data_IF_443764537488
#
_entry.id   IF_443764537488
#
_cell.length_a   1.000
_cell.length_b   1.000
_cell.length_c   1.000
_cell.angle_alpha   90.00
_cell.angle_beta   90.00
_cell.angle_gamma   90.00
#
_symmetry.space_group_name_H-M   'P 1'
#
loop_
_entity.id
_entity.type
_entity.pdbx_description
1 polymer ?
#
# COMPACT_ATOMS: atom_id res chain seq x y z
N UNK A 1 1.43 -20.68 -16.70
CA UNK A 1 1.26 -20.17 -14.94
C UNK A 1 -0.02 -19.56 -14.31
N UNK A 2 -0.27 -19.72 -13.54
CA UNK A 2 -1.24 -19.05 -12.49
C UNK A 2 -0.51 -18.16 -11.65
N UNK A 3 -1.08 -16.68 -11.90
CA UNK A 3 -0.42 -15.56 -11.17
C UNK A 3 -1.61 -14.75 -10.34
N UNK A 4 -1.02 -14.76 -9.07
CA UNK A 4 -2.15 -14.36 -8.01
C UNK A 4 -1.96 -12.84 -7.36
N UNK A 5 -3.54 -12.44 -6.98
CA UNK A 5 -3.67 -11.18 -7.08
C UNK A 5 -2.85 -10.66 -5.99
N UNK A 6 -1.87 -9.49 -6.70
CA UNK A 6 -0.97 -8.82 -6.46
C UNK A 6 -1.61 -8.17 -4.50
N UNK A 7 -0.37 -8.41 -3.68
CA UNK A 7 -0.63 -8.13 -2.08
C UNK A 7 -0.51 -6.76 -1.67
N UNK A 8 -1.07 -6.19 -1.15
CA UNK A 8 -0.65 -4.55 -0.10
C UNK A 8 -0.69 -4.91 0.72
N UNK A 9 0.21 -4.21 2.28
CA UNK A 9 -0.04 -3.99 3.08
C UNK A 9 0.35 -2.30 3.06
N UNK A 10 -1.08 -1.55 3.68
CA UNK A 10 -0.95 -0.08 3.68
C UNK A 10 -0.85 0.22 5.18
N UNK A 11 0.03 0.94 5.64
CA UNK A 11 0.41 1.19 7.24
C UNK A 11 0.27 3.05 7.13
N UNK A 12 -0.96 3.43 7.49
CA UNK A 12 -0.96 4.81 7.96
C UNK A 12 -0.33 5.33 9.53
N UNK A 13 0.60 6.06 9.20
CA UNK A 13 1.08 6.60 10.66
C UNK A 13 0.74 7.69 10.65
N UNK A 14 -0.20 7.77 11.79
CA UNK A 14 -0.50 9.06 12.19
C UNK A 14 -0.15 9.58 13.61
N UNK A 15 0.21 11.02 13.76
CA UNK A 15 0.65 11.58 14.82
C UNK A 15 -0.97 12.25 14.77
N UNK A 16 -1.35 12.01 16.51
CA UNK A 16 -2.36 12.29 17.49
C UNK A 16 -2.43 13.38 18.33
N UNK A 17 -0.82 13.80 18.11
CA UNK A 17 -0.55 14.98 18.99
C UNK A 17 -1.70 16.28 18.94
N UNK A 18 -1.89 17.46 19.99
CA UNK A 18 -2.83 18.76 20.17
C UNK A 18 -2.77 19.37 18.90
N UNK A 19 -1.83 19.65 18.18
CA UNK A 19 -1.27 20.30 17.17
C UNK A 19 -1.72 19.99 15.84
N UNK A 20 -1.98 18.69 15.33
CA UNK A 20 -2.44 17.91 14.46
C UNK A 20 -4.27 17.79 14.12
N UNK A 21 -4.90 18.34 14.88
CA UNK A 21 -6.55 18.69 14.83
C UNK A 21 -6.95 19.05 14.03
N UNK A 22 -6.47 20.09 13.59
CA UNK A 22 -6.50 20.96 12.18
C UNK A 22 -6.18 20.12 10.67
N UNK A 23 -5.48 19.23 10.83
CA UNK A 23 -4.59 18.55 9.73
C UNK A 23 -5.45 17.23 9.94
N UNK A 24 -5.45 16.21 11.33
CA UNK A 24 -6.67 14.87 11.01
C UNK A 24 -7.86 15.24 10.38
N UNK A 25 -8.71 16.57 11.20
CA UNK A 25 -10.16 17.45 10.40
C UNK A 25 -9.97 17.31 8.68
N UNK A 26 -9.34 17.91 8.23
CA UNK A 26 -8.62 17.94 6.46
C UNK A 26 -8.60 16.72 5.81
N UNK A 27 -7.59 15.99 6.50
CA UNK A 27 -7.37 14.65 6.13
C UNK A 27 -9.02 13.59 5.78
N UNK A 28 -9.54 13.35 6.79
CA UNK A 28 -10.88 13.22 6.99
C UNK A 28 -11.75 13.75 6.08
N UNK A 29 -11.71 14.81 5.21
CA UNK A 29 -12.82 15.17 4.72
C UNK A 29 -12.44 14.63 3.28
N UNK A 30 -11.44 14.07 3.22
CA UNK A 30 -10.67 13.76 1.84
C UNK A 30 -10.17 12.20 1.51
N UNK A 31 -10.08 11.41 2.64
CA UNK A 31 -9.45 10.11 2.83
C UNK A 31 -10.90 9.18 1.77
N UNK A 32 -11.78 8.98 1.99
CA UNK A 32 -12.87 8.49 1.14
C UNK A 32 -12.36 8.34 -0.42
N UNK A 33 -11.71 9.57 -1.06
CA UNK A 33 -11.89 9.80 -2.26
C UNK A 33 -10.24 8.97 -2.55
N UNK A 34 -9.01 8.60 -1.76
CA UNK A 34 -8.31 8.15 -1.44
C UNK A 34 -8.62 6.21 -1.94
N UNK A 35 -9.60 6.21 -0.68
CA UNK A 35 -10.11 4.52 -0.62
C UNK A 35 -10.69 4.17 -1.71
N UNK A 36 -11.65 4.84 -2.33
CA UNK A 36 -12.23 4.94 -3.94
C UNK A 36 -11.54 4.31 -4.68
N UNK A 37 -10.21 4.72 -4.97
CA UNK A 37 -8.96 4.37 -5.97
C UNK A 37 -9.10 2.68 -5.72
N UNK A 38 -8.63 2.52 -4.31
CA UNK A 38 -8.34 1.36 -3.82
C UNK A 38 -9.20 0.34 -3.51
N UNK A 39 -10.36 0.42 -3.01
CA UNK A 39 -11.71 -0.45 -3.38
C UNK A 39 -12.27 -0.54 -4.28
N UNK A 40 -12.15 0.07 -5.55
CA UNK A 40 -12.42 -0.29 -6.53
C UNK A 40 -11.90 -1.48 -7.40
N UNK A 41 -10.70 -1.69 -7.28
CA UNK A 41 -9.60 -2.48 -7.83
C UNK A 41 -9.83 -3.59 -7.57
N UNK A 42 -10.45 -4.68 -8.74
CA UNK A 42 -10.55 -6.09 -8.80
C UNK A 42 -9.54 -6.75 -8.17
N UNK A 43 -8.06 -6.50 -8.52
CA UNK A 43 -7.02 -7.29 -8.17
C UNK A 43 -6.17 -6.97 -7.11
N UNK A 44 -6.07 -6.12 -6.06
CA UNK A 44 -5.36 -5.36 -5.16
C UNK A 44 -5.96 -5.99 -4.12
N UNK A 45 -5.71 -7.19 -3.40
CA UNK A 45 -5.22 -7.50 -2.41
C UNK A 45 -4.91 -6.74 -0.84
N UNK A 46 -5.42 -6.26 -0.22
CA UNK A 46 -5.31 -5.10 0.50
C UNK A 46 -5.18 -5.61 2.10
N UNK A 47 -4.19 -5.15 2.69
CA UNK A 47 -4.31 -5.02 4.41
C UNK A 47 -4.08 -2.97 4.69
N UNK A 48 -5.22 -2.43 5.21
CA UNK A 48 -4.93 -1.18 5.17
C UNK A 48 -5.24 -1.05 7.11
N UNK A 49 -3.73 -0.48 7.45
CA UNK A 49 -3.72 -0.43 9.22
C UNK A 49 -3.55 0.94 9.54
N UNK A 50 -3.92 1.31 10.91
CA UNK A 50 -3.21 2.61 11.62
C UNK A 50 -2.86 2.29 12.75
N UNK A 51 -1.22 2.96 12.73
CA UNK A 51 -0.48 2.93 13.68
C UNK A 51 -0.43 4.40 14.36
N UNK A 52 -0.12 5.13 15.41
CA UNK A 52 -0.30 5.87 15.93
C UNK A 52 1.66 5.79 15.67
N UNK A 53 1.57 7.40 16.04
CA UNK A 53 3.23 7.99 16.35
C UNK A 53 2.87 7.30 17.77
N UNK A 54 4.59 7.17 18.01
CA UNK A 54 4.62 6.76 19.98
C UNK A 54 5.92 7.19 20.02
N UNK A 55 6.29 7.59 21.26
CA UNK A 55 6.65 8.25 22.69
C UNK A 55 7.25 7.16 23.67
N UNK A 56 8.69 7.05 23.58
CA UNK A 56 8.89 6.25 24.60
C UNK A 56 10.08 6.90 25.51
N UNK A 57 10.44 8.30 24.80
CA UNK A 57 10.84 9.22 25.70
C UNK A 57 9.94 9.62 27.13
N UNK A 58 9.27 9.98 27.34
CA UNK A 58 7.84 10.31 28.11
C UNK A 58 6.82 9.26 28.47
N UNK A 59 7.22 7.69 28.23
CA UNK A 59 6.56 6.75 28.75
C UNK A 59 6.04 7.14 29.97
N UNK A 60 4.89 6.81 30.77
CA UNK A 60 4.60 6.75 32.44
C UNK A 60 4.85 8.21 32.96
N UNK A 61 5.33 9.34 31.75
CA UNK A 61 5.36 10.63 32.54
C UNK A 61 3.67 11.20 32.80
N UNK A 62 3.16 10.92 34.10
CA UNK A 62 2.35 11.80 34.67
C UNK A 62 2.36 12.86 34.61
N UNK A 63 2.72 13.90 33.14
CA UNK A 63 2.70 15.25 32.84
C UNK A 63 1.15 15.64 32.71
N UNK A 64 0.85 16.54 33.32
CA UNK A 64 -0.72 17.44 33.24
C UNK A 64 -0.29 18.32 31.98
N UNK A 65 -1.34 18.13 30.77
CA UNK A 65 -1.01 18.93 29.97
C UNK A 65 -1.25 20.77 30.77
N UNK A 66 -1.23 21.56 29.75
CA UNK A 66 -1.58 23.00 30.39
C UNK A 66 -2.87 23.28 30.96
N UNK A 67 -3.64 22.27 30.58
CA UNK A 67 -5.12 22.65 31.15
C UNK A 67 -5.02 21.16 32.15
N UNK A 68 -5.53 21.19 33.29
CA UNK A 68 -4.90 20.56 34.87
C UNK A 68 -6.17 19.59 34.67
N UNK A 69 -6.59 19.17 34.05
CA UNK A 69 -7.83 18.00 33.72
C UNK A 69 -7.46 16.81 32.96
N UNK A 70 -6.46 16.98 32.04
CA UNK A 70 -6.16 15.79 30.88
C UNK A 70 -4.70 15.40 31.17
N UNK A 71 -5.07 13.71 31.68
CA UNK A 71 -3.65 12.97 31.83
C UNK A 71 -3.61 12.13 30.22
N UNK A 72 -1.89 13.04 30.18
CA UNK A 72 -1.40 12.25 29.02
C UNK A 72 -1.69 10.65 28.82
N UNK A 73 -2.14 10.66 27.56
CA UNK A 73 -2.64 9.33 27.26
C UNK A 73 -1.77 8.45 25.92
N UNK A 74 -0.68 7.63 26.70
CA UNK A 74 0.34 6.80 25.37
C UNK A 74 0.12 6.18 24.83
N UNK A 75 -0.14 6.39 23.80
CA UNK A 75 -0.08 5.53 22.03
C UNK A 75 0.76 4.23 22.75
N UNK A 76 0.03 3.00 22.87
CA UNK A 76 0.48 1.52 23.01
C UNK A 76 1.59 1.42 21.95
N UNK A 77 3.28 1.05 21.76
CA UNK A 77 3.86 0.61 20.85
C UNK A 77 3.90 -0.40 19.99
N UNK A 78 3.69 -0.18 18.53
CA UNK A 78 2.95 -0.99 17.23
C UNK A 78 2.37 -1.76 17.43
N UNK A 79 1.12 -1.22 18.60
CA UNK A 79 -0.46 -1.59 18.17
C UNK A 79 -0.84 -0.99 17.15
N UNK A 80 -1.37 -1.78 16.04
CA UNK A 80 -2.68 -1.32 15.40
C UNK A 80 -3.57 -0.87 15.91
N UNK A 81 -4.37 0.68 15.55
CA UNK A 81 -5.73 1.15 16.02
C UNK A 81 -6.50 0.19 15.80
N UNK A 82 -7.99 -0.42 16.55
CA UNK A 82 -8.79 -1.08 16.10
C UNK A 82 -9.98 -0.24 15.43
N UNK A 83 -10.57 -1.04 14.69
CA UNK A 83 -11.10 -0.21 13.30
C UNK A 83 -12.42 0.38 13.74
N UNK A 84 -12.65 1.10 13.50
CA UNK A 84 -13.63 2.68 14.03
C UNK A 84 -15.29 2.28 12.88
N UNK A 85 -16.85 2.16 13.28
CA UNK A 85 -18.01 1.96 12.84
C UNK A 85 -18.04 3.53 12.23
N UNK A 86 -19.21 3.55 11.37
CA UNK A 86 -19.50 4.94 10.89
C UNK A 86 -19.69 5.98 11.58
N UNK A 87 -19.73 5.61 12.70
CA UNK A 87 -20.61 6.44 14.52
C UNK A 87 -19.59 6.65 15.00
N UNK A 88 -18.12 6.34 14.86
CA UNK A 88 -16.66 6.58 15.30
C UNK A 88 -16.58 5.42 16.78
N UNK A 89 -17.67 4.48 16.74
CA UNK A 89 -17.55 3.31 18.33
C UNK A 89 -16.11 2.37 17.97
N UNK A 90 -15.88 1.58 18.06
CA UNK A 90 -15.06 0.65 18.26
C UNK A 90 -15.43 -0.86 17.68
N UNK A 91 -15.13 -1.09 16.52
CA UNK A 91 -15.72 -2.18 15.65
C UNK A 91 -15.43 -3.29 16.70
N UNK A 92 -16.60 -3.85 17.45
CA UNK A 92 -16.04 -5.01 18.25
C UNK A 92 -15.74 -6.32 17.44
N UNK A 93 -14.72 -7.16 18.16
CA UNK A 93 -14.38 -8.39 17.18
C UNK A 93 -13.49 -8.47 15.80
N UNK A 94 -13.68 -7.19 15.38
CA UNK A 94 -12.49 -6.74 13.93
C UNK A 94 -11.33 -7.64 14.13
N UNK A 95 -10.66 -7.90 13.20
CA UNK A 95 -9.28 -7.46 13.40
C UNK A 95 -8.83 -5.87 13.24
N UNK A 96 -7.65 -5.72 13.46
CA UNK A 96 -7.17 -3.83 13.38
C UNK A 96 -6.58 -3.36 11.98
N UNK A 97 -7.78 -4.20 11.18
CA UNK A 97 -6.80 -3.24 9.27
C UNK A 97 -8.42 -3.77 8.42
N UNK A 98 -8.79 -2.73 7.67
CA UNK A 98 -9.61 -3.00 6.78
C UNK A 98 -9.12 -3.92 5.61
N UNK A 99 -9.55 -4.56 5.12
CA UNK A 99 -9.50 -5.86 4.09
C UNK A 99 -10.97 -5.48 2.87
N UNK A 100 -10.66 -6.03 2.17
CA UNK A 100 -11.87 -6.09 0.72
C UNK A 100 -13.37 -6.31 1.46
N UNK A 101 -13.82 -7.31 2.43
CA UNK A 101 -14.63 -7.82 3.09
C UNK A 101 -14.99 -6.76 3.85
N UNK A 102 -14.57 -6.00 4.62
CA UNK A 102 -14.80 -5.14 5.29
C UNK A 102 -15.98 -4.23 4.86
N UNK A 103 -17.07 -4.10 5.73
CA UNK A 103 -18.24 -3.72 4.93
C UNK A 103 -18.37 -1.83 5.46
N UNK A 104 -18.63 -1.14 4.37
CA UNK A 104 -18.18 0.11 4.10
C UNK A 104 -16.77 0.76 4.33
N UNK A 105 -16.16 0.18 3.93
CA UNK A 105 -14.23 0.39 4.08
C UNK A 105 -14.19 1.78 4.04
N UNK A 106 -14.81 2.59 3.12
CA UNK A 106 -14.16 4.11 2.81
C UNK A 106 -14.79 4.91 4.50
N UNK A 107 -15.71 4.54 5.26
CA UNK A 107 -16.39 5.34 6.27
C UNK A 107 -15.49 4.89 7.63
N UNK A 108 -15.30 3.40 7.74
CA UNK A 108 -14.13 2.48 8.64
C UNK A 108 -12.97 3.33 8.22
N UNK A 109 -12.50 3.72 7.48
CA UNK A 109 -10.87 4.15 6.87
C UNK A 109 -11.07 5.16 7.31
N UNK A 110 -12.05 6.36 6.92
CA UNK A 110 -12.08 7.95 7.15
C UNK A 110 -12.19 7.88 9.13
N UNK A 111 -12.79 7.23 9.77
CA UNK A 111 -13.07 6.65 11.10
C UNK A 111 -11.99 6.81 11.97
N UNK A 112 -11.10 5.34 11.48
CA UNK A 112 -10.35 4.93 11.66
C UNK A 112 -8.92 5.85 12.08
N UNK A 113 -8.46 6.67 10.84
CA UNK A 113 -7.23 7.11 10.36
C UNK A 113 -7.72 8.61 11.08
N UNK A 114 -8.54 8.98 11.45
CA UNK A 114 -9.19 10.51 12.03
C UNK A 114 -9.34 9.42 13.89
N UNK A 115 -7.80 9.55 14.23
CA UNK A 115 -7.16 8.98 15.58
C UNK A 115 -7.85 10.08 16.83
N UNK A 116 -8.64 11.58 15.90
CA UNK A 116 -8.52 12.43 17.38
C UNK A 116 -7.08 12.78 18.06
N UNK A 117 -7.55 13.90 18.39
CA UNK A 117 -6.21 14.47 19.43
C UNK A 117 -5.80 14.40 20.74
N UNK A 118 -5.05 13.75 21.25
CA UNK A 118 -4.81 14.10 22.95
C UNK A 118 -3.17 14.33 22.79
N UNK A 119 -3.13 14.76 24.13
CA UNK A 119 -2.03 15.35 24.90
C UNK A 119 -0.62 14.39 24.54
N UNK A 120 0.16 14.83 24.13
CA UNK A 120 1.17 14.46 23.07
C UNK A 120 0.92 13.01 22.03
N UNK A 121 2.30 13.03 21.63
CA UNK A 121 2.91 12.63 21.78
C UNK A 121 4.28 13.79 21.92
N UNK A 122 4.93 13.70 22.67
CA UNK A 122 6.17 15.22 22.55
C UNK A 122 7.47 14.36 22.31
N UNK A 123 7.82 13.34 22.17
CA UNK A 123 9.09 12.77 21.78
C UNK A 123 8.44 12.13 20.54
N UNK A 124 7.93 12.80 19.02
CA UNK A 124 7.48 12.11 17.88
C UNK A 124 8.22 10.69 17.40
N UNK A 125 8.01 9.76 17.69
CA UNK A 125 8.75 8.26 17.07
C UNK A 125 7.94 8.11 16.01
N UNK A 126 7.94 8.38 14.92
CA UNK A 126 7.36 7.89 13.47
C UNK A 126 7.83 6.40 13.10
N UNK A 127 9.08 6.26 13.18
CA UNK A 127 9.67 5.36 12.26
C UNK A 127 9.79 4.08 13.84
N UNK A 128 10.05 4.16 15.01
CA UNK A 128 10.09 3.36 15.44
C UNK A 128 8.83 2.22 15.94
N UNK A 129 7.56 3.05 15.74
CA UNK A 129 6.10 1.63 15.57
C UNK A 129 6.20 1.45 14.44
N UNK A 130 6.95 1.60 13.07
CA UNK A 130 6.35 1.09 12.20
C UNK A 130 7.53 -0.52 12.51
N UNK A 131 8.77 -0.10 12.45
CA UNK A 131 9.70 -1.55 12.50
C UNK A 131 9.15 -2.27 13.73
N UNK A 132 8.20 -1.75 14.82
CA UNK A 132 7.30 -2.67 15.73
C UNK A 132 6.48 -4.12 14.93
N UNK A 133 5.70 -2.62 13.72
CA UNK A 133 4.43 -3.37 13.34
C UNK A 133 4.64 -4.84 12.78
N UNK A 134 5.89 -4.29 11.81
CA UNK A 134 6.86 -5.48 11.07
C UNK A 134 7.37 -6.94 11.24
N UNK A 135 7.47 -6.19 12.78
CA UNK A 135 8.43 -7.14 14.02
C UNK A 135 7.17 -8.54 13.36
N UNK A 136 8.34 -10.10 13.29
CA UNK A 136 6.93 -11.23 13.30
C UNK A 136 6.60 -11.27 15.14
N UNK A 137 6.86 -11.10 16.04
CA UNK A 137 6.69 -11.65 17.23
C UNK A 137 5.18 -11.03 17.64
N UNK A 138 5.24 -9.26 17.18
CA UNK A 138 4.32 -7.99 17.40
C UNK A 138 3.18 -8.27 16.47
N UNK A 139 3.91 -8.11 15.09
CA UNK A 139 2.51 -8.44 14.46
C UNK A 139 1.74 -9.65 14.26
N UNK A 140 2.49 -11.01 14.66
CA UNK A 140 1.44 -11.57 14.87
C UNK A 140 0.53 -11.73 16.39
N UNK A 141 0.85 -11.63 17.10
CA UNK A 141 0.60 -11.06 18.97
C UNK A 141 -0.97 -10.21 19.05
N UNK A 142 -0.24 -8.80 18.33
CA UNK A 142 -0.94 -7.53 18.81
C UNK A 142 -1.60 -6.99 17.58
N UNK A 143 -1.31 -7.36 16.42
CA UNK A 143 -1.88 -7.29 15.09
C UNK A 143 -2.39 -8.38 14.05
N UNK A 144 -2.35 -8.80 14.56
CA UNK A 144 -3.34 -10.37 13.77
C UNK A 144 -2.38 -10.86 12.47
N UNK A 145 -1.49 -10.45 12.54
CA UNK A 145 -0.77 -11.02 10.96
C UNK A 145 -1.31 -9.92 9.99
N UNK A 146 -0.82 -8.38 10.34
CA UNK A 146 -1.64 -7.42 9.53
C UNK A 146 -0.36 -7.16 8.63
N UNK A 147 1.15 -7.57 8.31
CA UNK A 147 2.34 -7.04 8.01
C UNK A 147 2.47 -8.80 7.34
N UNK A 148 2.80 -8.84 5.51
CA UNK A 148 2.70 -9.90 5.10
C UNK A 148 4.22 -9.47 4.06
N UNK A 149 5.14 -11.11 4.26
CA UNK A 149 6.44 -10.70 3.71
C UNK A 149 6.35 -10.46 1.93
N UNK A 150 5.77 -10.91 1.70
CA UNK A 150 5.93 -11.07 -0.14
C UNK A 150 4.54 -10.01 -0.39
N UNK A 151 4.02 -9.15 -0.01
CA UNK A 151 3.05 -8.49 0.08
C UNK A 151 4.18 -7.19 -0.68
N UNK A 152 3.58 -6.28 -1.48
CA UNK A 152 3.78 -4.59 -1.04
C UNK A 152 4.11 -4.38 0.33
N UNK A 153 4.72 -3.36 0.68
CA UNK A 153 4.39 -2.15 2.05
C UNK A 153 4.76 -0.97 1.66
N UNK A 154 3.53 -0.28 2.21
CA UNK A 154 3.47 0.96 1.55
C UNK A 154 3.48 1.82 3.22
N UNK A 155 3.96 2.51 3.08
CA UNK A 155 4.17 3.48 4.80
C UNK A 155 3.58 5.09 4.81
N UNK A 156 2.52 5.54 4.88
CA UNK A 156 2.34 6.45 4.93
C UNK A 156 1.94 7.52 6.30
N UNK A 157 3.50 8.38 6.32
CA UNK A 157 3.20 9.29 7.67
C UNK A 157 2.24 10.66 7.70
N UNK A 158 1.64 11.19 8.30
CA UNK A 158 1.26 11.98 9.09
C UNK A 158 1.43 12.56 10.09
N UNK A 159 2.16 14.12 10.18
CA UNK A 159 3.10 14.48 11.13
C UNK A 159 3.22 15.88 10.90
N UNK A 160 3.17 16.93 11.94
CA UNK A 160 3.64 18.02 11.53
C UNK A 160 4.54 18.31 12.52
N UNK A 161 6.08 17.17 13.08
CA UNK A 161 6.67 16.84 13.44
C UNK A 161 8.21 16.22 12.58
N UNK A 162 9.40 16.32 12.83
CA UNK A 162 10.39 15.52 12.43
C UNK A 162 10.39 14.04 13.66
N UNK A 163 10.89 12.85 12.86
CA UNK A 163 11.44 11.64 13.71
C UNK A 163 12.29 11.91 14.79
N UNK A 164 12.44 11.56 15.69
CA UNK A 164 13.65 11.32 16.45
C UNK A 164 13.38 10.13 17.17
N UNK A 165 13.17 8.97 16.81
CA UNK A 165 13.07 7.37 17.01
C UNK A 165 14.51 7.32 17.95
N UNK A 166 14.66 6.75 19.02
CA UNK A 166 16.25 7.24 19.28
C UNK A 166 16.91 5.87 19.10
N UNK A 167 18.26 6.32 18.02
CA UNK A 167 19.35 5.48 17.62
C UNK A 167 18.79 5.00 16.15
N UNK A 168 17.80 5.32 15.40
CA UNK A 168 17.50 5.21 14.05
C UNK A 168 17.39 6.65 13.47
N UNK A 169 17.90 6.25 12.10
CA UNK A 169 17.91 7.22 11.09
C UNK A 169 17.40 6.72 10.19
N UNK A 170 16.66 7.71 9.19
CA UNK A 170 15.99 7.55 7.90
C UNK A 170 16.63 6.60 7.41
N UNK A 171 17.45 6.57 6.95
CA UNK A 171 18.31 5.35 6.19
C UNK A 171 18.33 4.05 6.95
N UNK A 172 18.91 4.14 8.10
CA UNK A 172 18.58 2.52 8.80
C UNK A 172 17.49 2.23 8.72
N UNK A 173 16.23 3.07 9.11
CA UNK A 173 15.09 2.78 9.13
C UNK A 173 14.54 1.80 7.75
N UNK A 174 14.78 2.52 6.42
CA UNK A 174 14.58 2.63 5.07
C UNK A 174 15.29 1.15 5.13
N UNK A 175 16.70 1.22 5.25
CA UNK A 175 16.95 -0.43 4.96
C UNK A 175 16.70 -1.97 5.68
N UNK A 176 16.11 -1.56 7.35
CA UNK A 176 15.25 -2.31 7.89
C UNK A 176 13.77 -2.69 7.15
N UNK A 177 13.23 -1.42 6.36
CA UNK A 177 12.28 -2.05 6.15
C UNK A 177 12.19 -3.30 4.48
N UNK A 178 13.62 -2.40 3.51
CA UNK A 178 13.72 -3.43 2.37
C UNK A 178 14.59 -4.55 3.00
N UNK A 179 15.24 -4.61 3.91
CA UNK A 179 15.41 -6.09 4.58
C UNK A 179 14.17 -7.12 4.71
N UNK A 180 13.39 -6.36 5.62
CA UNK A 180 11.48 -7.40 5.81
C UNK A 180 10.96 -7.83 4.72
N UNK A 181 11.80 -6.78 3.24
CA UNK A 181 11.34 -7.32 1.98
C UNK A 181 12.03 -8.32 1.45
N UNK A 182 12.97 -8.64 2.00
CA UNK A 182 14.23 -9.25 1.20
C UNK A 182 14.84 -8.95 0.56
N UNK A 183 15.33 -7.58 0.68
CA UNK A 183 15.99 -6.56 -0.16
C UNK A 183 15.55 -6.23 -1.86
N UNK A 184 14.03 -6.29 -1.24
CA UNK A 184 13.16 -6.03 -2.61
C UNK A 184 13.30 -4.41 -2.13
N UNK A 185 13.75 -3.29 -3.02
CA UNK A 185 13.32 -1.53 -2.81
C UNK A 185 12.04 -1.63 -3.38
N UNK A 186 11.88 -2.15 -4.29
CA UNK A 186 10.56 -2.10 -5.26
C UNK A 186 9.59 -2.52 -4.47
N UNK A 187 9.43 -3.11 -3.31
CA UNK A 187 8.38 -3.60 -2.48
C UNK A 187 8.10 -2.65 -1.37
N UNK A 188 8.57 -1.06 -0.88
CA UNK A 188 8.49 -0.43 -0.28
C UNK A 188 8.04 0.50 -1.01
N UNK A 189 7.06 1.41 -0.66
CA UNK A 189 6.61 2.54 -1.15
C UNK A 189 6.48 3.37 0.42
N UNK A 190 7.28 4.76 0.71
CA UNK A 190 6.82 5.50 1.36
C UNK A 190 6.15 6.80 0.99
N UNK A 191 5.71 7.44 1.95
CA UNK A 191 4.55 9.01 1.21
C UNK A 191 4.79 9.42 3.22
N UNK A 192 4.99 10.45 2.98
CA UNK A 192 4.58 11.47 4.06
C UNK A 192 4.19 13.02 3.81
N UNK A 193 2.89 13.07 4.22
CA UNK A 193 2.14 14.05 4.82
C UNK A 193 2.67 14.94 5.68
N UNK A 194 3.76 16.24 5.28
CA UNK A 194 4.36 16.72 6.11
C UNK A 194 3.92 18.76 5.90
N UNK A 195 4.03 19.37 7.08
CA UNK A 195 3.73 20.62 6.39
C UNK A 195 4.57 21.65 6.25
N UNK A 196 4.20 22.40 5.45
CA UNK A 196 4.83 23.35 4.59
C UNK A 196 5.30 24.48 5.46
N UNK A 197 6.84 24.89 5.78
CA UNK A 197 6.64 26.03 7.11
C UNK A 197 6.65 27.16 6.40
N UNK A 198 6.74 27.48 4.63
CA UNK A 198 6.84 28.77 4.17
C UNK A 198 5.24 29.30 3.79
N UNK A 199 4.18 28.49 4.25
CA UNK A 199 2.58 28.59 4.14
C UNK A 199 2.31 29.42 6.03
N UNK A 200 1.72 30.53 5.33
CA UNK A 200 0.90 30.83 6.90
C UNK A 200 0.08 30.74 7.56
N UNK A 201 -0.10 30.47 8.52
CA UNK A 201 -1.26 29.51 9.43
C UNK A 201 -0.58 28.37 9.16
N UNK A 202 0.50 27.46 8.75
CA UNK A 202 0.54 26.11 9.16
C UNK A 202 1.84 25.53 10.15
N UNK A 203 0.52 25.41 11.67
CA UNK A 203 1.77 25.18 12.76
C UNK A 203 2.49 23.92 12.60
N UNK A 204 3.83 23.72 12.44
CA UNK A 204 4.70 22.47 13.06
C UNK A 204 5.31 22.87 14.21
N UNK A 205 5.94 21.34 14.36
CA UNK A 205 5.82 20.96 15.74
C UNK A 205 7.44 21.17 16.15
N UNK A 206 7.74 20.64 15.19
CA UNK A 206 9.43 20.09 15.36
C UNK A 206 9.53 20.05 13.60
N UNK A 207 11.49 20.22 13.48
CA UNK A 207 11.87 20.29 12.29
C UNK A 207 13.24 19.04 12.24
N UNK A 208 13.05 18.68 11.24
CA UNK A 208 14.90 18.04 11.34
C UNK A 208 14.65 17.18 10.08
N UNK A 209 15.77 16.74 9.46
CA UNK A 209 16.19 15.75 8.55
C UNK A 209 15.54 14.60 7.71
N UNK A 210 14.76 13.91 9.06
CA UNK A 210 14.99 12.58 8.91
C UNK A 210 13.82 11.92 8.15
N UNK A 211 12.83 13.17 7.74
CA UNK A 211 11.68 12.85 6.72
C UNK A 211 11.97 13.45 5.01
N UNK A 212 12.70 14.06 5.38
CA UNK A 212 13.42 14.63 4.18
C UNK A 212 14.60 13.84 3.94
N UNK A 213 15.43 13.31 4.57
CA UNK A 213 16.18 12.12 4.08
C UNK A 213 15.67 10.76 3.83
N UNK A 214 14.23 10.45 4.34
CA UNK A 214 13.64 9.30 4.10
C UNK A 214 12.98 9.50 2.87
N UNK A 215 12.57 10.88 2.55
CA UNK A 215 11.57 10.69 1.30
C UNK A 215 12.97 10.40 0.00
N UNK A 216 14.28 11.80 -0.08
CA UNK A 216 15.20 11.41 -0.71
C UNK A 216 15.28 9.50 -0.93
N UNK A 217 15.85 9.34 -0.29
CA UNK A 217 16.67 7.50 0.15
C UNK A 217 15.56 6.50 -0.62
N UNK A 218 14.26 6.46 -0.64
CA UNK A 218 13.30 5.84 -0.57
C UNK A 218 12.62 6.01 -2.01
N UNK A 219 13.35 7.72 -2.70
CA UNK A 219 12.26 8.29 -3.75
C UNK A 219 10.86 8.09 -3.44
N UNK A 220 10.44 8.29 -2.28
CA UNK A 220 9.41 8.69 -1.94
C UNK A 220 8.54 9.72 -2.12
N UNK A 221 6.98 10.06 -1.63
CA UNK A 221 6.17 11.15 -2.46
C UNK A 221 5.93 11.40 -0.65
N UNK A 222 6.73 13.29 -1.12
CA UNK A 222 5.70 14.07 -0.23
C UNK A 222 4.61 15.35 -0.59
N UNK A 223 3.66 15.32 0.51
CA UNK A 223 2.59 16.04 0.55
C UNK A 223 2.35 17.21 1.20
N UNK A 224 1.83 18.18 1.11
CA UNK A 224 1.43 19.28 1.64
C UNK A 224 0.39 19.30 2.79
N UNK A 225 0.85 18.79 4.35
CA UNK A 225 -0.32 18.60 5.07
C UNK A 225 -1.43 19.69 5.09
N UNK A 226 -0.77 20.92 5.00
CA UNK A 226 -1.79 22.41 5.25
C UNK A 226 -2.40 22.61 4.03
N UNK A 227 -2.27 21.85 2.74
CA UNK A 227 -3.02 22.71 1.44
C UNK A 227 -4.29 21.88 1.74
N UNK A 228 -5.09 22.56 1.07
CA UNK A 228 -6.57 22.39 0.84
C UNK A 228 -6.84 21.17 -0.21
N UNK A 229 -5.64 20.92 -0.54
CA UNK A 229 -5.51 19.99 -2.20
C UNK A 229 -4.96 18.72 -1.67
N UNK A 230 -4.52 18.50 -0.10
CA UNK A 230 -4.41 17.63 0.12
C UNK A 230 -4.63 16.54 -0.22
N UNK A 231 -6.06 16.18 -0.04
CA UNK A 231 -6.77 15.30 -0.58
C UNK A 231 -6.90 14.85 -2.34
N UNK A 232 -6.67 15.59 -2.68
CA UNK A 232 -6.24 15.43 -4.19
C UNK A 232 -4.79 14.70 -4.60
N UNK A 233 -3.76 15.43 -3.56
CA UNK A 233 -2.56 14.97 -3.86
C UNK A 233 -2.48 12.98 -3.34
N UNK A 234 -2.95 13.15 -2.03
CA UNK A 234 -3.19 11.44 -1.83
C UNK A 234 -4.09 10.48 -3.37
N UNK A 235 -5.06 10.97 -3.49
CA UNK A 235 -5.87 10.27 -4.61
C UNK A 235 -4.68 10.01 -5.50
N UNK A 236 -3.54 10.89 -6.14
CA UNK A 236 -3.09 11.02 -7.00
C UNK A 236 -1.66 10.10 -6.85
N UNK A 237 -1.57 10.10 -5.57
CA UNK A 237 -0.50 9.30 -4.91
C UNK A 237 -1.54 7.56 -4.65
N UNK A 238 -2.63 7.38 -4.53
CA UNK A 238 -3.30 6.51 -4.49
C UNK A 238 -3.06 5.30 -6.20
N UNK A 239 -3.37 6.40 -7.05
CA UNK A 239 -3.41 6.13 -8.04
C UNK A 239 -2.12 5.71 -9.10
N UNK A 240 -0.80 6.06 -8.52
CA UNK A 240 0.55 5.34 -8.68
C UNK A 240 0.65 4.25 -8.11
N UNK A 241 0.11 4.11 -6.62
CA UNK A 241 0.51 2.95 -6.00
C UNK A 241 -0.08 1.95 -6.83
N UNK A 242 -1.81 1.89 -7.02
CA UNK A 242 -2.12 1.09 -7.78
C UNK A 242 -1.75 0.92 -9.16
N UNK A 243 -0.73 1.62 -9.72
CA UNK A 243 0.15 1.33 -10.89
C UNK A 243 1.21 0.34 -10.40
N UNK A 244 1.73 0.86 -9.75
CA UNK A 244 2.86 0.26 -9.16
C UNK A 244 2.55 -1.45 -8.35
N UNK A 245 1.35 -1.61 -7.83
CA UNK A 245 1.22 -2.90 -7.11
C UNK A 245 0.50 -3.36 -8.16
N UNK A 246 -0.09 -3.10 -8.47
CA UNK A 246 -0.92 -4.04 -9.63
C UNK A 246 -1.07 -4.38 -10.89
N UNK A 247 -0.07 -3.41 -11.58
CA UNK A 247 0.85 -3.60 -12.82
C UNK A 247 1.50 -4.90 -12.45
N UNK A 248 1.38 -6.15 -13.61
CA UNK A 248 2.43 -7.55 -13.19
C UNK A 248 3.11 -7.40 -14.60
N UNK A 249 4.39 -7.85 -14.40
CA UNK A 249 5.55 -8.04 -15.54
C UNK A 249 5.55 -9.50 -15.32
N UNK A 250 5.27 -10.11 -16.44
CA UNK A 250 5.55 -11.31 -17.15
C UNK A 250 6.76 -11.64 -17.95
N UNK A 251 7.60 -12.36 -17.63
CA UNK A 251 8.86 -12.61 -18.58
C UNK A 251 8.36 -13.97 -19.32
N UNK A 252 8.34 -14.39 -20.07
CA UNK A 252 8.32 -15.47 -20.89
C UNK A 252 10.20 -16.02 -21.33
N UNK A 253 10.17 -17.55 -21.05
CA UNK A 253 11.03 -17.66 -21.70
C UNK A 253 11.39 -17.80 -22.93
N UNK A 254 10.15 -17.70 -23.88
CA UNK A 254 9.88 -18.06 -25.35
C UNK A 254 9.54 -17.07 -26.16
N UNK A 255 9.38 -16.49 -27.20
CA UNK A 255 8.40 -15.69 -27.99
C UNK A 255 7.51 -16.54 -28.02
N UNK A 256 5.99 -15.79 -27.89
CA UNK A 256 4.90 -17.07 -28.03
C UNK A 256 4.32 -16.32 -29.65
N UNK A 257 3.48 -17.80 -30.03
CA UNK A 257 2.62 -17.23 -31.46
C UNK A 257 1.12 -16.22 -31.45
N UNK A 258 0.54 -15.97 -32.02
CA UNK A 258 -0.86 -15.36 -32.41
C UNK A 258 -1.58 -15.91 -31.41
N UNK A 259 -1.85 -16.95 -30.61
CA UNK A 259 -2.26 -18.09 -30.09
C UNK A 259 -1.99 -17.28 -28.05
N UNK A 260 -1.16 -16.49 -28.26
CA UNK A 260 -1.12 -15.97 -26.67
C UNK A 260 -2.47 -15.91 -26.27
N UNK A 261 -3.18 -16.55 -25.45
CA UNK A 261 -4.45 -16.60 -24.47
C UNK A 261 -3.87 -15.88 -22.88
N UNK A 262 -4.84 -14.98 -22.74
CA UNK A 262 -4.83 -14.90 -21.22
C UNK A 262 -6.41 -14.70 -20.84
N UNK A 263 -6.24 -15.31 -19.74
CA UNK A 263 -8.08 -15.61 -18.82
C UNK A 263 -7.55 -15.53 -17.65
N UNK A 264 -8.87 -15.41 -16.90
CA UNK A 264 -9.27 -14.91 -15.32
C UNK A 264 -10.32 -15.69 -15.31
N UNK A 265 -9.56 -16.56 -14.12
CA UNK A 265 -10.57 -17.58 -13.52
C UNK A 265 -10.41 -18.50 -12.40
N UNK A 266 -11.25 -19.79 -12.25
CA UNK A 266 -10.77 -20.32 -10.62
C UNK A 266 -10.34 -21.70 -11.54
N UNK A 267 -9.06 -22.08 -10.69
CA UNK A 267 -8.62 -23.23 -11.00
C UNK A 267 -9.85 -24.55 -11.28
N UNK A 268 -9.86 -25.21 -12.20
CA UNK A 268 -10.65 -26.27 -12.30
C UNK A 268 -12.05 -25.81 -13.11
N UNK A 269 -12.23 -24.46 -13.79
CA UNK A 269 -12.85 -24.25 -14.12
C UNK A 269 -12.65 -24.31 -15.92
N UNK A 270 -13.63 -24.30 -16.74
CA UNK A 270 -13.61 -24.87 -18.19
C UNK A 270 -12.84 -23.25 -18.86
N UNK A 271 -12.31 -23.90 -19.88
CA UNK A 271 -11.62 -22.27 -20.92
C UNK A 271 -13.08 -21.35 -21.13
N UNK A 272 -14.25 -21.61 -21.38
CA UNK A 272 -15.30 -20.83 -21.68
C UNK A 272 -16.13 -20.22 -20.94
N UNK A 273 -15.62 -20.81 -20.04
CA UNK A 273 -16.43 -20.21 -18.22
C UNK A 273 -15.42 -18.72 -17.72
N UNK A 274 -14.01 -19.15 -18.23
CA UNK A 274 -12.89 -18.07 -18.43
C UNK A 274 -13.24 -16.55 -19.01
N UNK A 275 -12.89 -15.48 -18.27
CA UNK A 275 -13.19 -14.54 -18.84
C UNK A 275 -11.87 -14.53 -19.76
N UNK A 276 -11.93 -14.25 -21.00
CA UNK A 276 -10.63 -14.00 -21.96
C UNK A 276 -10.48 -12.58 -21.38
N UNK A 277 -9.02 -11.92 -21.19
CA UNK A 277 -8.43 -10.67 -20.99
C UNK A 277 -7.92 -10.21 -22.59
N UNK A 278 -8.70 -9.25 -23.18
CA UNK A 278 -8.35 -8.64 -24.34
C UNK A 278 -6.92 -7.91 -24.38
N UNK A 279 -5.93 -7.84 -25.28
CA UNK A 279 -5.15 -6.84 -25.50
C UNK A 279 -5.48 -5.33 -25.30
N UNK A 280 -5.22 -4.91 -24.47
CA UNK A 280 -5.89 -3.16 -24.37
C UNK A 280 -4.30 -2.62 -23.18
N UNK A 281 -4.22 -1.45 -23.89
CA UNK A 281 -3.33 -0.53 -22.79
C UNK A 281 -3.72 0.04 -21.60
N UNK A 282 -5.13 0.08 -21.57
CA UNK A 282 -5.31 0.58 -20.30
C UNK A 282 -6.18 -0.20 -19.65
N UNK A 283 -6.96 -1.46 -19.75
CA UNK A 283 -7.70 -2.49 -18.96
C UNK A 283 -7.48 -3.74 -19.26
N UNK A 284 -6.18 -4.18 -20.24
CA UNK A 284 -6.02 -5.50 -20.53
C UNK A 284 -4.48 -5.85 -20.59
N UNK A 285 -3.77 -6.18 -21.65
CA UNK A 285 -2.35 -7.03 -21.43
C UNK A 285 -2.26 -6.36 -22.82
N UNK A 286 -0.72 -6.00 -22.83
CA UNK A 286 0.30 -5.38 -23.62
C UNK A 286 1.82 -6.47 -23.44
N UNK A 287 1.98 -7.27 -24.85
CA UNK A 287 3.15 -8.18 -24.97
C UNK A 287 4.01 -7.30 -25.86
N UNK A 288 5.57 -7.56 -25.17
CA UNK A 288 6.50 -6.37 -25.68
C UNK A 288 7.34 -7.59 -26.57
N UNK A 289 7.46 -7.39 -27.49
CA UNK A 289 8.32 -8.84 -28.25
C UNK A 289 10.20 -9.03 -27.89
N UNK A 290 10.14 -7.55 -27.90
CA UNK A 290 11.40 -6.98 -27.63
C UNK A 290 12.55 -7.95 -26.36
N UNK A 291 11.23 -7.69 -25.68
CA UNK A 291 12.12 -8.15 -23.92
C UNK A 291 11.40 -9.55 -23.44
N UNK A 292 10.04 -10.39 -24.59
CA UNK A 292 8.93 -11.12 -24.04
C UNK A 292 8.21 -11.22 -22.42
N UNK A 293 8.13 -10.01 -22.71
CA UNK A 293 7.35 -9.38 -21.38
C UNK A 293 5.80 -9.31 -21.58
N UNK A 294 5.09 -10.24 -20.93
CA UNK A 294 3.37 -9.49 -21.15
C UNK A 294 3.43 -8.42 -19.26
N UNK A 295 2.75 -7.36 -20.19
CA UNK A 295 2.39 -6.46 -18.82
C UNK A 295 1.02 -6.48 -18.77
N UNK A 296 0.46 -7.23 -17.63
CA UNK A 296 -1.31 -6.67 -17.03
C UNK A 296 -1.22 -5.51 -16.61
N UNK A 297 -1.92 -4.81 -16.87
CA UNK A 297 -2.37 -3.48 -16.81
C UNK A 297 -2.89 -3.16 -15.12
N UNK A 298 -2.57 -2.24 -14.62
CA UNK A 298 -3.23 -1.90 -13.40
C UNK A 298 -4.78 -1.79 -13.17
N UNK A 299 -5.41 -1.49 -14.28
CA UNK A 299 -7.04 -1.53 -13.80
C UNK A 299 -7.76 -2.41 -15.07
N UNK A 300 -6.89 -4.08 -14.95
CA UNK A 300 -7.77 -4.94 -15.84
C UNK A 300 -9.12 -5.10 -15.57
N UNK A 301 -9.72 -5.24 -16.80
CA UNK A 301 -11.18 -5.29 -17.08
C UNK A 301 -11.35 -6.91 -16.56
N UNK A 302 -11.66 -6.84 -15.19
CA UNK A 302 -12.19 -8.57 -14.88
C UNK A 302 -13.53 -8.64 -14.10
N UNK A 303 -14.08 -9.05 -14.33
CA UNK A 303 -14.90 -9.53 -12.90
C UNK A 303 -14.48 -10.64 -12.19
N UNK A 304 -14.26 -9.77 -11.33
CA UNK A 304 -13.96 -10.71 -9.83
C UNK A 304 -13.87 -11.97 -9.36
N UNK A 305 -14.09 -12.94 -9.55
CA UNK A 305 -14.05 -14.56 -8.46
C UNK A 305 -13.18 -14.39 -7.11
N UNK A 306 -13.75 -15.06 -6.21
CA UNK A 306 -12.91 -15.13 -5.03
C UNK A 306 -11.98 -16.46 -5.15
N UNK A 307 -10.75 -16.16 -5.11
CA UNK A 307 -9.43 -16.77 -5.60
C UNK A 307 -9.29 -17.46 -7.08
N UNK A 308 -9.57 -16.54 -7.24
CA UNK A 308 -9.37 -16.34 -9.05
C UNK A 308 -8.37 -15.74 -9.23
N UNK A 309 -7.15 -16.39 -10.66
CA UNK A 309 -6.15 -16.05 -10.82
C UNK A 309 -5.94 -16.12 -12.94
N UNK A 310 -5.21 -15.55 -12.64
CA UNK A 310 -4.73 -15.18 -14.40
C UNK A 310 -3.67 -16.51 -14.68
N UNK A 311 -4.31 -16.94 -15.95
CA UNK A 311 -4.01 -18.04 -16.44
C UNK A 311 -3.19 -17.74 -17.88
N UNK A 312 -1.87 -17.87 -18.52
CA UNK A 312 -1.23 -17.55 -19.79
C UNK A 312 -1.21 -19.39 -20.55
N UNK A 313 -1.63 -19.09 -21.83
CA UNK A 313 -1.64 -19.79 -22.44
C UNK A 313 -0.74 -19.71 -23.51
N UNK A 314 0.57 -19.97 -24.14
CA UNK A 314 1.23 -19.97 -25.26
C UNK A 314 1.76 -20.73 -25.97
N UNK A 315 2.10 -20.67 -27.00
CA UNK A 315 3.11 -21.91 -27.55
C UNK A 315 4.35 -21.22 -28.59
N UNK A 316 5.07 -21.59 -28.08
CA UNK A 316 6.62 -20.70 -28.80
C UNK A 316 6.82 -21.22 -30.26
N UNK A 317 6.84 -20.22 -31.00
CA UNK A 317 7.75 -19.96 -32.20
C UNK A 317 9.19 -20.27 -32.29
N UNK A 318 9.08 -21.33 -33.25
CA UNK A 318 10.46 -21.06 -33.71
C UNK A 318 11.32 -20.10 -34.07
N UNK A 319 12.18 -19.10 -34.14
CA UNK A 319 12.94 -18.53 -34.99
C UNK A 319 13.67 -18.83 -36.10
N UNK A 320 14.03 -19.99 -36.05
CA UNK A 320 14.76 -20.86 -37.61
C UNK A 320 13.24 -20.92 -38.65
N UNK A 321 12.19 -21.38 -38.12
CA UNK A 321 10.86 -21.12 -39.00
C UNK A 321 10.66 -20.18 -39.44
N UNK A 322 10.89 -19.13 -39.14
CA UNK A 322 10.43 -17.94 -39.53
C UNK A 322 10.41 -17.65 -41.39
N UNK A 323 9.38 -17.96 -42.11
CA UNK A 323 9.96 -17.95 -43.62
C UNK A 323 8.87 -16.95 -44.48
N UNK A 324 9.08 -15.79 -45.34
CA UNK A 324 7.69 -15.36 -46.06
C UNK A 324 6.60 -14.33 -44.77
N UNK A 325 7.33 -14.48 -43.71
CA UNK A 325 6.66 -13.40 -42.23
C UNK A 325 5.70 -14.46 -41.67
N UNK A 326 6.24 -15.94 -41.59
CA UNK A 326 5.61 -16.94 -41.06
C UNK A 326 6.03 -17.14 -40.30
N UNK A 327 5.72 -17.71 -38.87
CA UNK A 327 6.64 -18.26 -38.19
C UNK A 327 5.69 -20.16 -37.53
N UNK A 328 6.73 -21.47 -37.84
CA UNK A 328 5.72 -21.91 -37.34
C UNK A 328 6.04 -22.78 -35.98
N UNK A 329 4.80 -22.97 -35.26
CA UNK A 329 5.37 -23.49 -33.99
C UNK A 329 5.95 -24.67 -33.88
N UNK A 330 6.36 -24.79 -32.66
CA UNK A 330 7.33 -26.00 -32.24
C UNK A 330 5.90 -26.90 -31.53
N UNK A 331 5.85 -28.33 -32.26
CA UNK A 331 5.33 -29.29 -31.56
C UNK A 331 4.01 -29.60 -32.33
N UNK A 332 3.79 -28.78 -34.19
CA UNK A 332 2.79 -29.43 -35.16
C UNK A 332 3.89 -29.96 -35.81
N UNK A 333 4.50 -31.00 -35.53
CA UNK A 333 4.79 -32.34 -36.38
C UNK A 333 3.20 -32.51 -36.82
N UNK A 334 3.42 -32.38 -37.80
CA UNK A 334 1.68 -33.63 -38.53
C UNK A 334 2.35 -34.78 -38.52
N UNK A 335 1.82 -36.12 -38.18
CA UNK A 335 1.75 -37.10 -38.55
C UNK A 335 2.34 -37.50 -40.16
N UNK A 336 3.67 -37.80 -40.37
CA UNK A 336 3.95 -38.14 -41.68
C UNK A 336 2.91 -39.35 -42.05
N UNK A 337 2.62 -39.31 -42.56
CA UNK A 337 1.59 -40.38 -43.32
C UNK A 337 2.58 -41.84 -44.13
#
# INVERSE_FOLDING_TARGET
AAIPDPKVNILFVVDNSGSMDGHQATLKANIAKFADTFFKNPRLDYKIGVVPVYDSTYLDGQAHCRLKTDVRKMNKFAELVPLKNADGSVMAESVPFITRDTANAEEVLKQTVALGTQCGPEAEESFSPVLGVIDPQINQTKNSNFYDKDAFLVVIFLTDADDISPGLNAGQFYEKLVAAKGGDRSKVLIAAALPDKERPGCTVDSVGPQFADLISISNGSRFNLCSNSFGTELVTFGNVLVEKVAQQRIELDFIPDTRLKITYGKKGMRDEEMQTIEPNVDGGYTYLPGTKTIILQANLNINRIEGGEIFITAYPIDPKNFKNGRATTIGQTKPKK
#
